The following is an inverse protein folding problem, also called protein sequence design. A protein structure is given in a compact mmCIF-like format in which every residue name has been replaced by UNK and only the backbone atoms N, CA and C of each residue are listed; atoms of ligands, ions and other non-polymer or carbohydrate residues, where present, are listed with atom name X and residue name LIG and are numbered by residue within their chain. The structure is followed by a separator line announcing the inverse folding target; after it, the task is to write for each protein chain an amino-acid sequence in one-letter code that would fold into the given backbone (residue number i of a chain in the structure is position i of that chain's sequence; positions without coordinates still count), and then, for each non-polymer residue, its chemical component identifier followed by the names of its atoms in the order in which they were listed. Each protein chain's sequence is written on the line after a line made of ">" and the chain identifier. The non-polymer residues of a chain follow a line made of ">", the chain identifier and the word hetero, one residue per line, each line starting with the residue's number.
data_IF_970166751506
#
_entry.id   IF_970166751506
#
_cell.length_a   1.000
_cell.length_b   1.000
_cell.length_c   1.000
_cell.angle_alpha   90.00
_cell.angle_beta   90.00
_cell.angle_gamma   90.00
#
_symmetry.space_group_name_H-M   'P 1'
#
loop_
_entity.id
_entity.type
_entity.pdbx_description
1 polymer ?
#
# COMPACT_ATOMS: atom_id res chain seq x y z
N UNK A 1 -6.75 71.00 -99.69
CA UNK A 1 -7.41 70.07 -100.97
C UNK A 1 -6.70 70.02 -102.35
N UNK A 2 -6.53 70.88 -102.30
CA UNK A 2 -6.93 71.18 -104.30
C UNK A 2 -5.57 71.10 -104.97
N UNK A 3 -4.27 70.50 -104.17
CA UNK A 3 -3.26 70.07 -104.92
C UNK A 3 -2.73 68.90 -105.27
N UNK A 4 -3.54 68.08 -103.94
CA UNK A 4 -3.42 66.36 -103.95
C UNK A 4 -4.98 66.16 -104.20
N UNK A 5 -5.22 65.21 -105.58
CA UNK A 5 -6.11 64.67 -105.83
C UNK A 5 -7.00 63.65 -104.94
N UNK A 6 -7.14 63.84 -103.55
CA UNK A 6 -7.32 62.77 -102.92
C UNK A 6 -8.04 63.49 -101.45
N UNK A 7 -9.31 62.90 -101.60
CA UNK A 7 -10.04 63.48 -100.46
C UNK A 7 -9.49 63.59 -98.75
N UNK A 8 -9.59 65.00 -98.66
CA UNK A 8 -8.55 64.97 -96.98
C UNK A 8 -10.20 65.50 -95.85
N UNK A 9 -10.55 64.63 -95.34
CA UNK A 9 -11.17 64.68 -94.32
C UNK A 9 -10.56 64.98 -92.97
N UNK A 10 -11.63 66.16 -92.07
CA UNK A 10 -11.15 66.35 -90.89
C UNK A 10 -10.84 65.69 -89.71
N UNK A 11 -10.33 65.13 -89.27
CA UNK A 11 -10.65 64.12 -87.89
C UNK A 11 -11.54 64.66 -87.01
N UNK A 12 -12.15 64.48 -86.90
CA UNK A 12 -13.48 64.44 -85.92
C UNK A 12 -13.48 63.50 -84.83
N UNK A 13 -12.38 63.46 -83.90
CA UNK A 13 -13.01 62.54 -82.88
C UNK A 13 -14.01 61.85 -82.11
N UNK A 14 -14.99 63.09 -81.86
CA UNK A 14 -15.90 62.53 -81.34
C UNK A 14 -17.44 62.19 -81.79
N UNK A 15 -16.80 61.47 -83.37
CA UNK A 15 -18.10 61.03 -83.60
C UNK A 15 -18.39 59.63 -83.04
N UNK A 16 -17.74 58.73 -82.31
CA UNK A 16 -17.55 58.00 -81.94
C UNK A 16 -17.34 57.70 -80.08
N UNK A 17 -17.49 58.92 -79.50
CA UNK A 17 -17.91 59.22 -78.17
C UNK A 17 -18.73 60.06 -77.51
N UNK A 18 -19.52 59.47 -76.54
CA UNK A 18 -21.12 59.92 -76.04
C UNK A 18 -20.16 61.92 -75.36
N UNK A 19 -20.84 63.15 -75.97
CA UNK A 19 -20.34 64.17 -75.51
C UNK A 19 -21.30 64.43 -73.93
N UNK A 20 -21.05 65.06 -73.00
CA UNK A 20 -21.77 65.04 -72.23
C UNK A 20 -22.50 66.69 -72.67
N UNK A 21 -23.57 66.61 -71.90
CA UNK A 21 -24.56 67.45 -72.54
C UNK A 21 -24.53 68.69 -71.79
N UNK A 22 -23.36 69.32 -70.62
CA UNK A 22 -23.30 70.43 -70.34
C UNK A 22 -22.32 70.90 -71.38
N UNK A 23 -21.37 70.58 -72.02
CA UNK A 23 -20.50 71.21 -72.73
C UNK A 23 -21.03 71.96 -74.37
N UNK A 24 -20.31 72.86 -74.66
CA UNK A 24 -20.29 73.68 -75.84
C UNK A 24 -19.81 72.95 -76.92
N UNK A 25 -21.17 72.54 -77.68
CA UNK A 25 -20.29 72.16 -78.74
C UNK A 25 -20.23 72.49 -79.91
N UNK A 26 -20.32 73.92 -80.31
CA UNK A 26 -19.90 74.95 -81.27
C UNK A 26 -18.30 75.62 -80.79
N UNK A 27 -17.67 75.46 -80.07
CA UNK A 27 -16.37 75.57 -79.02
C UNK A 27 -15.42 74.19 -79.55
N UNK A 28 -16.27 73.27 -79.15
CA UNK A 28 -16.22 71.69 -78.84
C UNK A 28 -15.36 71.47 -80.66
N UNK A 29 -16.56 71.90 -81.58
CA UNK A 29 -16.08 71.43 -82.68
C UNK A 29 -14.59 72.41 -83.23
N UNK A 30 -14.52 73.61 -83.16
CA UNK A 30 -13.87 73.95 -83.97
C UNK A 30 -12.38 73.76 -83.15
N UNK A 31 -12.32 73.13 -81.88
CA UNK A 31 -10.73 72.55 -82.31
C UNK A 31 -10.64 71.03 -81.82
N UNK A 32 -11.72 70.27 -82.59
CA UNK A 32 -11.81 68.70 -82.74
C UNK A 32 -10.55 68.34 -82.90
N UNK A 33 -10.20 68.60 -84.23
CA UNK A 33 -8.49 67.67 -84.31
C UNK A 33 -7.60 67.63 -83.85
N UNK A 34 -7.93 68.48 -83.01
CA UNK A 34 -6.33 68.88 -81.84
C UNK A 34 -6.78 67.28 -80.59
N UNK A 35 -8.02 66.98 -80.09
CA UNK A 35 -8.62 66.76 -78.84
C UNK A 35 -7.90 64.66 -79.35
N UNK A 36 -7.36 64.13 -80.57
CA UNK A 36 -7.42 62.95 -80.53
C UNK A 36 -6.33 62.17 -79.82
N UNK A 37 -5.19 62.99 -79.17
CA UNK A 37 -4.39 62.42 -78.34
C UNK A 37 -5.34 62.22 -76.86
N UNK A 38 -6.04 63.30 -76.09
CA UNK A 38 -6.45 62.94 -75.65
C UNK A 38 -7.76 62.12 -75.10
N UNK A 39 -8.72 62.26 -76.53
CA UNK A 39 -9.56 61.10 -76.46
C UNK A 39 -8.70 59.71 -76.42
N UNK A 40 -7.46 59.79 -76.96
CA UNK A 40 -7.20 58.11 -77.49
C UNK A 40 -6.19 57.98 -75.68
N UNK A 41 -6.01 58.40 -74.89
CA UNK A 41 -5.09 58.88 -73.42
C UNK A 41 -6.90 58.31 -72.46
N UNK A 42 -8.23 59.11 -72.63
CA UNK A 42 -9.36 58.35 -72.16
C UNK A 42 -9.80 57.02 -72.48
N UNK A 43 -9.66 57.02 -73.73
CA UNK A 43 -10.08 55.37 -74.08
C UNK A 43 -9.20 54.13 -73.22
N UNK A 44 -8.15 54.58 -73.28
CA UNK A 44 -7.30 53.84 -72.26
C UNK A 44 -7.79 53.42 -70.83
N UNK A 45 -8.52 54.11 -69.87
CA UNK A 45 -9.42 54.27 -69.03
C UNK A 45 -10.39 53.70 -68.95
N UNK A 46 -10.97 53.07 -69.96
CA UNK A 46 -12.55 52.71 -70.04
C UNK A 46 -12.09 51.17 -71.22
N UNK A 47 -11.50 51.25 -71.97
CA UNK A 47 -11.46 49.78 -73.26
C UNK A 47 -9.61 49.41 -72.69
N UNK A 48 -10.14 47.81 -73.08
CA UNK A 48 -8.97 47.15 -72.37
C UNK A 48 -8.42 46.78 -73.80
N UNK A 49 -7.19 47.85 -74.01
CA UNK A 49 -6.43 47.71 -75.23
C UNK A 49 -5.49 46.61 -75.66
N UNK A 50 -5.64 46.05 -76.55
CA UNK A 50 -4.78 44.57 -77.19
C UNK A 50 -2.95 44.83 -76.85
N UNK A 51 -2.77 45.95 -76.66
CA UNK A 51 -1.16 46.39 -76.67
C UNK A 51 -1.55 47.48 -75.68
N UNK A 52 -0.97 47.49 -74.34
CA UNK A 52 -0.93 48.71 -73.36
C UNK A 52 0.73 49.03 -72.54
N UNK A 53 0.92 50.03 -73.08
CA UNK A 53 2.45 50.13 -73.04
C UNK A 53 2.50 51.36 -71.83
N UNK A 54 2.94 50.90 -70.15
CA UNK A 54 2.73 51.70 -68.98
C UNK A 54 4.48 52.13 -68.61
N UNK A 55 4.74 52.93 -68.50
CA UNK A 55 6.23 53.45 -68.41
C UNK A 55 6.39 53.31 -66.79
N UNK A 56 5.67 53.47 -66.23
CA UNK A 56 5.63 53.33 -64.41
C UNK A 56 6.52 52.14 -64.01
N UNK A 57 7.33 52.33 -63.56
CA UNK A 57 8.42 51.45 -62.85
C UNK A 57 7.94 50.71 -62.05
N UNK A 58 8.53 49.00 -62.03
CA UNK A 58 7.12 48.10 -61.66
C UNK A 58 7.66 48.02 -59.88
N UNK A 59 8.76 49.14 -59.55
CA UNK A 59 8.52 49.09 -57.86
C UNK A 59 8.20 50.22 -57.41
N UNK A 60 7.56 51.13 -58.31
CA UNK A 60 6.24 51.92 -57.85
C UNK A 60 5.01 51.31 -57.65
N UNK A 61 4.62 49.94 -59.14
CA UNK A 61 3.73 49.81 -58.50
C UNK A 61 3.73 48.26 -57.56
N UNK A 62 4.56 47.76 -57.13
CA UNK A 62 4.85 47.14 -55.86
C UNK A 62 5.12 47.37 -54.39
N UNK A 63 5.14 49.44 -54.81
CA UNK A 63 4.91 49.82 -53.32
C UNK A 63 3.79 50.31 -53.18
N UNK A 64 3.06 50.77 -54.11
CA UNK A 64 1.44 51.08 -54.30
C UNK A 64 0.29 49.96 -53.51
N UNK A 65 0.89 48.07 -54.16
CA UNK A 65 0.66 47.22 -53.92
C UNK A 65 0.50 46.56 -52.23
N UNK A 66 2.05 47.10 -51.80
CA UNK A 66 2.00 47.01 -50.64
C UNK A 66 1.44 48.05 -49.68
N UNK A 67 1.38 49.63 -50.03
CA UNK A 67 0.62 50.40 -49.16
C UNK A 67 -0.75 49.50 -49.03
N UNK A 68 -1.39 49.25 -50.28
CA UNK A 68 -2.57 48.88 -50.22
C UNK A 68 -3.03 47.93 -49.51
N UNK A 69 -1.39 47.20 -49.01
CA UNK A 69 -1.91 45.82 -48.36
C UNK A 69 -2.18 45.91 -46.72
N UNK A 70 -1.34 46.96 -46.56
CA UNK A 70 -0.99 47.64 -45.06
C UNK A 70 -1.92 47.14 -43.95
N UNK A 71 -3.12 48.11 -44.34
CA UNK A 71 -4.58 47.57 -43.44
C UNK A 71 -5.16 45.99 -43.34
N UNK A 72 -4.44 45.47 -44.43
CA UNK A 72 -5.72 44.24 -44.39
C UNK A 72 -4.35 43.09 -43.32
N UNK A 73 -3.24 43.47 -43.53
CA UNK A 73 -1.69 42.96 -42.63
C UNK A 73 -2.00 43.61 -41.08
N UNK A 74 -2.52 44.52 -40.99
CA UNK A 74 -2.49 45.02 -39.81
C UNK A 74 -4.04 44.87 -38.77
N UNK A 75 -5.21 44.43 -39.49
CA UNK A 75 -6.27 43.93 -39.52
C UNK A 75 -6.39 42.16 -38.89
N UNK A 76 -5.38 41.49 -40.01
CA UNK A 76 -4.87 39.94 -39.63
C UNK A 76 -4.49 39.84 -38.27
N UNK A 77 -3.72 41.03 -37.86
CA UNK A 77 -2.64 40.87 -36.51
C UNK A 77 -3.80 41.49 -35.21
N UNK A 78 -4.69 42.34 -35.50
CA UNK A 78 -5.63 42.38 -34.90
C UNK A 78 -6.47 41.65 -34.17
N UNK A 79 -6.85 40.32 -35.34
CA UNK A 79 -7.92 39.22 -35.60
C UNK A 79 -7.26 38.47 -34.49
N UNK A 80 -5.81 38.42 -34.91
CA UNK A 80 -5.14 37.09 -34.12
C UNK A 80 -5.02 37.32 -32.67
N UNK A 81 -4.84 38.99 -32.25
CA UNK A 81 -4.43 38.86 -30.91
C UNK A 81 -6.28 38.78 -30.16
N UNK A 82 -7.22 39.18 -31.19
CA UNK A 82 -8.58 39.35 -30.07
C UNK A 82 -9.10 37.78 -30.13
N UNK A 83 -8.47 37.19 -31.10
CA UNK A 83 -8.91 35.23 -30.97
C UNK A 83 -8.08 35.03 -29.50
N UNK A 84 -6.80 35.01 -29.54
CA UNK A 84 -5.77 34.58 -28.36
C UNK A 84 -6.29 35.24 -26.83
N UNK A 85 -7.07 36.75 -27.29
CA UNK A 85 -8.09 37.27 -25.68
C UNK A 85 -9.19 36.81 -25.43
N UNK A 86 -10.01 36.22 -26.55
CA UNK A 86 -11.20 35.41 -26.46
C UNK A 86 -11.09 34.04 -25.63
N UNK A 87 -10.13 33.13 -26.55
CA UNK A 87 -9.94 32.09 -25.58
C UNK A 87 -9.42 32.45 -24.16
N UNK A 88 -8.63 33.16 -23.63
CA UNK A 88 -7.99 33.79 -22.61
C UNK A 88 -9.00 34.06 -21.80
N UNK A 89 -10.36 35.15 -22.15
CA UNK A 89 -11.56 35.30 -21.32
C UNK A 89 -12.43 33.72 -21.07
N UNK A 90 -12.82 32.59 -22.65
CA UNK A 90 -13.33 31.95 -21.98
C UNK A 90 -12.79 30.66 -21.18
N UNK A 91 -11.84 30.59 -21.00
CA UNK A 91 -10.91 29.81 -19.68
C UNK A 91 -11.07 30.34 -18.20
N UNK A 92 -11.18 31.67 -18.35
CA UNK A 92 -10.99 32.68 -17.09
C UNK A 92 -13.14 32.62 -16.85
N UNK A 93 -14.01 32.17 -17.54
CA UNK A 93 -15.30 31.97 -17.14
C UNK A 93 -15.80 30.19 -16.78
N UNK A 94 -14.91 29.27 -17.59
CA UNK A 94 -14.66 28.12 -17.16
C UNK A 94 -13.87 27.83 -16.01
N UNK A 95 -12.68 28.52 -15.76
CA UNK A 95 -12.56 28.50 -14.22
C UNK A 95 -12.78 28.81 -13.25
N UNK A 96 -13.92 30.12 -12.91
CA UNK A 96 -14.79 30.63 -11.75
C UNK A 96 -15.77 29.73 -12.05
N UNK A 97 -16.21 29.04 -12.88
CA UNK A 97 -17.90 28.06 -12.50
C UNK A 97 -17.21 26.65 -11.91
N UNK A 98 -16.30 26.20 -12.49
CA UNK A 98 -14.81 25.22 -11.85
C UNK A 98 -14.60 25.45 -10.71
N UNK A 99 -14.37 26.48 -10.19
CA UNK A 99 -14.16 26.87 -8.61
C UNK A 99 -15.49 26.91 -7.52
N UNK A 100 -16.42 26.95 -8.34
CA UNK A 100 -17.57 27.22 -7.80
C UNK A 100 -18.10 25.62 -7.51
N UNK A 101 -17.96 24.70 -8.30
CA UNK A 101 -18.32 23.52 -8.33
C UNK A 101 -17.56 22.68 -7.50
N UNK A 102 -16.42 23.07 -7.30
CA UNK A 102 -15.07 22.52 -6.40
C UNK A 102 -15.34 22.95 -4.66
N UNK A 103 -15.86 24.14 -4.94
CA UNK A 103 -16.48 24.82 -3.30
C UNK A 103 -17.48 24.12 -3.09
N UNK A 104 -18.26 23.30 -3.46
CA UNK A 104 -19.50 23.08 -3.48
C UNK A 104 -19.61 21.55 -3.14
N UNK A 105 -18.56 20.50 -4.15
CA UNK A 105 -17.98 19.34 -3.96
C UNK A 105 -17.40 19.17 -2.61
N UNK A 106 -16.29 19.99 -1.95
CA UNK A 106 -15.59 20.04 -1.14
C UNK A 106 -16.93 20.17 0.31
N UNK A 107 -17.44 21.07 -0.07
CA UNK A 107 -18.44 21.55 1.07
C UNK A 107 -19.14 20.18 1.50
N UNK A 108 -19.48 19.18 0.25
CA UNK A 108 -20.24 17.90 0.36
C UNK A 108 -19.22 16.80 1.28
N UNK A 109 -18.08 16.81 0.70
CA UNK A 109 -17.10 16.03 0.86
C UNK A 109 -16.49 16.39 2.20
N UNK A 110 -16.54 17.31 3.22
CA UNK A 110 -16.31 18.05 4.25
C UNK A 110 -17.11 17.09 5.57
N UNK A 111 -18.27 16.79 5.78
CA UNK A 111 -19.40 15.90 6.47
C UNK A 111 -18.67 14.54 6.53
N UNK A 112 -18.37 14.22 5.07
CA UNK A 112 -17.91 12.94 4.53
C UNK A 112 -16.70 12.08 5.05
N UNK A 113 -15.63 13.23 5.21
CA UNK A 113 -14.30 13.64 5.43
C UNK A 113 -14.48 13.00 7.41
N UNK A 114 -14.97 14.04 7.91
CA UNK A 114 -15.24 14.41 9.10
C UNK A 114 -16.12 13.29 9.86
N UNK A 115 -17.12 12.39 9.46
CA UNK A 115 -17.77 11.14 9.56
C UNK A 115 -16.88 10.16 9.58
N UNK A 116 -15.61 9.75 8.67
CA UNK A 116 -14.60 9.26 8.39
C UNK A 116 -13.56 9.08 9.48
N UNK A 117 -13.12 10.36 9.86
CA UNK A 117 -12.39 10.37 11.10
C UNK A 117 -12.76 10.25 12.50
N UNK A 118 -14.20 10.29 12.25
CA UNK A 118 -14.90 10.13 13.38
C UNK A 118 -15.28 8.26 14.03
N UNK A 119 -15.49 7.91 12.85
CA UNK A 119 -15.39 6.23 12.36
C UNK A 119 -14.10 5.79 12.51
N UNK A 120 -12.84 6.30 12.29
CA UNK A 120 -11.62 5.64 12.24
C UNK A 120 -11.18 4.92 14.08
N UNK A 121 -11.95 6.15 14.80
CA UNK A 121 -11.55 5.91 16.28
C UNK A 121 -12.61 4.56 16.39
N UNK A 122 -13.48 4.45 16.47
CA UNK A 122 -14.84 3.60 16.35
C UNK A 122 -14.41 2.01 15.82
N UNK A 123 -13.47 2.39 14.50
CA UNK A 123 -13.07 1.25 13.51
C UNK A 123 -11.78 0.35 14.69
N UNK A 124 -10.85 1.09 15.31
CA UNK A 124 -9.81 0.87 16.39
C UNK A 124 -10.12 0.02 17.89
N UNK A 125 -11.43 1.01 17.85
CA UNK A 125 -11.84 0.26 19.21
C UNK A 125 -12.51 -1.55 19.01
N UNK A 126 -12.98 -1.65 17.62
CA UNK A 126 -13.58 -2.86 17.11
C UNK A 126 -12.09 -3.56 16.74
N UNK A 127 -11.57 -3.00 16.01
CA UNK A 127 -10.37 -4.03 15.88
C UNK A 127 -9.58 -4.73 17.37
N UNK A 128 -9.48 -3.72 18.37
CA UNK A 128 -8.68 -4.33 19.76
C UNK A 128 -10.34 -5.23 20.18
N UNK A 129 -11.53 -4.91 19.78
CA UNK A 129 -12.78 -6.05 20.81
C UNK A 129 -12.66 -7.33 20.00
N UNK A 130 -12.19 -7.34 18.85
CA UNK A 130 -11.94 -8.35 17.90
C UNK A 130 -10.24 -9.14 18.53
N UNK A 131 -9.66 -8.31 18.29
CA UNK A 131 -8.48 -9.14 19.02
C UNK A 131 -8.20 -9.83 20.62
N UNK A 132 -9.21 -9.03 21.27
CA UNK A 132 -9.07 -9.81 22.57
C UNK A 132 -9.96 -10.91 22.25
N UNK A 133 -11.27 -11.15 21.80
CA UNK A 133 -12.15 -12.00 21.35
C UNK A 133 -11.11 -12.99 20.45
N UNK A 134 -10.26 -13.04 19.36
CA UNK A 134 -9.33 -13.53 18.99
C UNK A 134 -8.22 -14.63 19.72
N UNK A 135 -8.12 -13.76 21.15
CA UNK A 135 -7.12 -14.15 22.22
C UNK A 135 -7.58 -15.31 22.80
N UNK A 136 -8.80 -14.83 22.95
CA UNK A 136 -9.69 -15.84 23.77
C UNK A 136 -9.85 -16.93 23.38
N UNK A 137 -9.86 -17.26 21.48
CA UNK A 137 -10.34 -18.61 21.08
C UNK A 137 -8.51 -19.31 21.20
N UNK A 138 -7.61 -18.26 20.88
CA UNK A 138 -6.16 -19.11 21.00
C UNK A 138 -6.40 -19.66 22.54
N UNK A 139 -6.45 -19.15 23.83
CA UNK A 139 -6.23 -19.65 24.92
C UNK A 139 -7.07 -21.13 24.69
N UNK A 140 -8.40 -20.72 24.55
CA UNK A 140 -9.43 -22.21 24.42
C UNK A 140 -8.53 -23.29 23.68
N UNK A 141 -7.89 -22.60 22.61
CA UNK A 141 -7.71 -24.29 21.83
C UNK A 141 -6.61 -25.02 22.23
N UNK A 142 -5.23 -23.82 22.99
CA UNK A 142 -3.89 -24.24 23.79
C UNK A 142 -4.73 -25.16 25.01
N UNK A 143 -5.71 -24.73 25.40
CA UNK A 143 -6.61 -25.61 26.80
C UNK A 143 -7.31 -26.76 26.07
N UNK A 144 -7.77 -27.56 24.81
CA UNK A 144 -7.87 -28.35 24.35
C UNK A 144 -6.81 -28.88 24.01
N UNK A 145 -5.89 -28.50 23.13
CA UNK A 145 -4.59 -29.21 22.94
C UNK A 145 -3.91 -30.15 24.13
N UNK A 146 -3.74 -29.76 25.30
CA UNK A 146 -3.03 -30.47 26.60
C UNK A 146 -4.25 -31.36 26.60
N UNK A 147 -5.49 -31.59 26.66
CA UNK A 147 -6.45 -32.75 26.74
C UNK A 147 -6.22 -33.44 25.80
N UNK A 148 -5.81 -33.47 24.26
CA UNK A 148 -5.72 -34.27 23.36
C UNK A 148 -4.15 -34.87 23.58
N UNK A 149 -3.11 -34.05 24.02
CA UNK A 149 -1.86 -34.54 24.11
C UNK A 149 -2.10 -35.50 25.17
N UNK A 150 -2.49 -35.89 26.62
CA UNK A 150 -2.46 -36.56 27.41
C UNK A 150 -3.73 -37.60 27.03
N UNK A 151 -4.54 -37.23 26.91
CA UNK A 151 -5.70 -38.84 25.47
C UNK A 151 -4.66 -39.66 25.02
N UNK A 152 -3.55 -39.06 24.10
CA UNK A 152 -3.09 -39.98 22.80
C UNK A 152 -1.56 -40.31 24.03
N UNK A 153 -1.18 -39.95 24.73
CA UNK A 153 -0.37 -40.53 25.85
C UNK A 153 -0.60 -41.76 26.93
N UNK A 154 -2.05 -41.50 27.16
CA UNK A 154 -2.57 -42.76 27.75
C UNK A 154 -3.01 -43.67 26.63
N UNK A 155 -3.30 -43.53 25.95
CA UNK A 155 -3.84 -44.48 24.97
C UNK A 155 -2.59 -45.18 24.41
N UNK A 156 -1.47 -44.37 24.12
CA UNK A 156 -0.19 -45.24 23.85
C UNK A 156 0.45 -46.25 24.85
N UNK A 157 -0.01 -45.46 26.28
CA UNK A 157 0.35 -46.19 27.53
C UNK A 157 -0.65 -47.60 27.72
N UNK A 158 -1.44 -47.71 27.33
CA UNK A 158 -2.16 -48.59 27.25
C UNK A 158 -2.47 -49.42 26.44
N UNK A 159 -2.04 -49.55 25.18
CA UNK A 159 -1.40 -50.01 24.01
C UNK A 159 -0.06 -50.55 24.34
N UNK A 160 0.68 -50.30 24.76
CA UNK A 160 1.75 -50.93 25.55
C UNK A 160 1.61 -52.15 26.49
N UNK A 161 1.13 -51.64 26.97
CA UNK A 161 0.79 -52.66 28.41
C UNK A 161 0.00 -54.03 27.84
N UNK A 162 -0.99 -53.66 26.60
CA UNK A 162 -1.54 -54.50 25.97
C UNK A 162 -0.71 -55.87 25.25
N UNK A 163 0.50 -54.92 24.33
CA UNK A 163 1.06 -55.39 23.86
C UNK A 163 2.45 -56.48 24.44
N UNK A 164 2.75 -55.72 25.50
CA UNK A 164 3.40 -56.75 26.45
C UNK A 164 2.90 -57.36 27.30
N UNK A 165 1.65 -57.21 27.70
CA UNK A 165 0.50 -58.50 27.98
C UNK A 165 0.17 -59.87 26.79
N UNK A 166 0.38 -59.69 25.85
CA UNK A 166 1.05 -60.65 24.68
C UNK A 166 1.30 -61.07 24.34
N UNK A 167 3.20 -60.81 24.49
CA UNK A 167 4.16 -60.87 24.13
C UNK A 167 4.45 -61.88 25.26
N UNK A 168 4.60 -61.31 26.51
CA UNK A 168 5.11 -62.08 27.72
C UNK A 168 4.34 -62.94 28.55
N UNK A 169 2.45 -63.02 28.59
CA UNK A 169 1.64 -62.91 29.32
C UNK A 169 1.76 -62.57 30.81
N UNK A 170 2.15 -61.39 30.61
CA UNK A 170 1.87 -61.57 32.50
C UNK A 170 1.78 -59.55 31.97
N UNK A 171 1.16 -59.72 33.03
CA UNK A 171 0.04 -57.86 33.61
C UNK A 171 1.53 -56.77 33.77
N UNK A 172 1.49 -56.37 33.13
CA UNK A 172 3.05 -55.09 33.03
C UNK A 172 1.99 -53.68 32.99
N UNK A 173 2.02 -53.14 34.76
CA UNK A 173 1.60 -51.88 34.79
C UNK A 173 2.83 -50.41 34.59
N UNK A 174 2.40 -49.92 33.36
CA UNK A 174 3.27 -48.38 33.23
C UNK A 174 2.40 -47.60 33.54
N UNK A 175 2.79 -46.26 34.13
CA UNK A 175 2.32 -45.38 34.80
C UNK A 175 3.22 -44.01 34.56
N UNK A 176 2.76 -42.80 34.77
CA UNK A 176 3.58 -41.23 34.27
C UNK A 176 3.82 -41.32 35.99
N UNK A 177 4.96 -40.54 35.87
CA UNK A 177 5.50 -40.08 37.59
C UNK A 177 5.89 -38.73 37.26
N UNK A 178 5.94 -38.01 36.50
CA UNK A 178 6.02 -36.58 35.83
C UNK A 178 5.82 -36.42 34.40
N UNK A 179 5.30 -34.88 34.42
CA UNK A 179 5.35 -34.67 33.10
C UNK A 179 5.82 -32.85 33.18
N UNK A 180 7.31 -33.03 32.84
CA UNK A 180 7.62 -31.43 33.08
C UNK A 180 7.74 -31.20 31.43
N UNK A 181 7.23 -29.55 31.45
CA UNK A 181 7.23 -28.50 29.91
C UNK A 181 8.95 -28.56 30.23
N UNK A 182 10.18 -28.47 29.25
CA UNK A 182 11.10 -27.83 28.85
C UNK A 182 10.43 -26.92 28.37
N UNK A 183 10.55 -25.68 29.15
CA UNK A 183 10.58 -23.97 28.75
C UNK A 183 11.71 -23.57 28.84
N UNK A 184 12.84 -23.49 27.58
CA UNK A 184 14.11 -22.78 28.04
C UNK A 184 13.84 -21.10 29.37
N UNK A 185 14.56 -20.91 29.81
CA UNK A 185 14.48 -20.21 31.34
C UNK A 185 13.53 -20.72 32.51
N UNK A 186 12.65 -21.29 32.35
CA UNK A 186 11.63 -22.02 34.11
C UNK A 186 11.66 -23.06 34.68
N UNK A 187 12.69 -23.18 35.69
CA UNK A 187 13.41 -24.49 36.44
C UNK A 187 12.01 -24.82 37.28
N UNK A 188 11.25 -25.59 36.83
CA UNK A 188 9.77 -25.84 37.42
C UNK A 188 10.21 -26.72 38.93
N UNK A 189 11.29 -27.10 39.17
CA UNK A 189 11.87 -28.29 40.34
C UNK A 189 11.45 -27.73 41.43
N UNK A 190 11.13 -26.34 42.05
CA UNK A 190 10.29 -25.70 43.00
C UNK A 190 9.13 -24.53 42.86
N UNK A 191 8.16 -25.26 42.38
CA UNK A 191 6.87 -24.63 41.93
C UNK A 191 6.33 -25.42 43.36
N UNK A 192 5.92 -24.27 44.16
CA UNK A 192 4.85 -24.02 44.97
C UNK A 192 3.26 -24.79 44.92
N UNK A 193 2.61 -25.69 45.20
CA UNK A 193 1.54 -26.25 44.86
C UNK A 193 0.64 -24.54 45.25
N UNK A 194 0.44 -24.12 44.40
CA UNK A 194 -0.27 -22.96 44.90
C UNK A 194 -1.58 -23.34 45.30
N UNK A 195 -1.90 -23.64 47.49
CA UNK A 195 -3.31 -23.32 47.68
C UNK A 195 -4.18 -22.82 47.54
N UNK A 196 -4.61 -22.53 46.55
CA UNK A 196 -5.94 -21.93 45.84
C UNK A 196 -6.88 -21.32 47.03
N UNK A 197 -6.87 -20.84 48.45
CA UNK A 197 -7.63 -20.54 49.29
C UNK A 197 -7.36 -19.52 50.79
N UNK A 198 -6.21 -18.39 50.23
CA UNK A 198 -5.45 -17.78 51.09
C UNK A 198 -6.30 -16.32 50.45
N UNK A 199 -7.54 -16.31 50.89
CA UNK A 199 -7.73 -14.28 49.90
C UNK A 199 -6.78 -13.49 51.39
N UNK A 200 -5.41 -13.73 50.05
CA UNK A 200 -4.89 -12.11 50.52
C UNK A 200 -5.81 -10.88 49.41
N UNK A 201 -6.43 -10.24 50.08
CA UNK A 201 -6.69 -8.85 49.29
C UNK A 201 -5.31 -8.25 49.38
N UNK A 202 -4.77 -8.33 47.78
CA UNK A 202 -3.74 -6.75 47.38
C UNK A 202 -4.57 -5.72 46.85
N UNK A 203 -4.53 -5.18 48.09
CA UNK A 203 -4.95 -3.78 48.10
C UNK A 203 -3.78 -3.23 46.92
N UNK A 204 -4.82 -2.30 45.86
CA UNK A 204 -3.84 -1.93 44.97
C UNK A 204 -3.02 -0.99 45.26
N UNK A 205 -1.90 -1.12 44.86
CA UNK A 205 -0.39 0.22 45.01
C UNK A 205 -1.19 1.25 44.39
N UNK A 206 -1.44 2.58 45.07
CA UNK A 206 -2.08 3.45 44.31
C UNK A 206 -0.67 4.33 44.09
N UNK A 207 0.11 3.95 43.45
CA UNK A 207 1.25 5.06 42.41
C UNK A 207 0.10 6.02 41.36
N UNK A 208 -0.03 7.00 42.01
CA UNK A 208 -0.35 8.39 41.84
C UNK A 208 0.60 8.57 40.21
N UNK A 209 -0.13 8.51 39.15
CA UNK A 209 0.27 8.72 37.50
C UNK A 209 1.55 10.14 37.89
N UNK A 210 2.01 9.86 36.97
CA UNK A 210 3.25 10.29 36.64
C UNK A 210 2.99 11.92 35.92
N UNK A 211 2.34 11.95 35.58
CA UNK A 211 1.78 13.56 35.36
C UNK A 211 1.70 14.28 35.89
N UNK A 212 0.67 13.57 36.80
CA UNK A 212 0.71 14.30 38.62
C UNK A 212 1.64 14.80 39.30
N UNK A 213 2.36 13.70 39.71
CA UNK A 213 3.78 13.97 40.19
C UNK A 213 4.29 15.49 39.67
N UNK A 214 3.97 15.33 38.24
CA UNK A 214 5.46 16.77 37.70
C UNK A 214 4.55 17.96 37.92
N UNK A 215 3.15 17.78 37.92
CA UNK A 215 2.44 19.10 38.28
C UNK A 215 2.47 19.86 39.73
N UNK A 216 2.43 18.30 40.43
CA UNK A 216 2.88 19.00 42.19
C UNK A 216 4.36 19.07 42.80
N UNK A 217 5.29 18.96 41.59
CA UNK A 217 6.51 18.86 42.10
C UNK A 217 7.27 18.16 43.40
N UNK A 218 6.39 16.31 43.30
CA UNK A 218 6.88 15.20 44.24
C UNK A 218 7.63 14.70 43.57
N UNK A 219 8.46 14.63 41.85
CA UNK A 219 9.43 13.90 41.59
C UNK A 219 10.28 14.06 42.78
N UNK A 220 11.00 12.95 43.09
CA UNK A 220 12.11 12.63 43.59
C UNK A 220 13.45 14.10 43.16
N UNK A 221 13.65 14.94 43.67
CA UNK A 221 14.68 15.73 43.59
C UNK A 221 16.66 14.81 42.82
N UNK A 222 16.69 14.63 41.70
CA UNK A 222 17.32 13.66 40.83
C UNK A 222 17.18 13.08 39.34
N UNK A 223 15.63 13.25 39.17
CA UNK A 223 15.48 12.57 37.62
C UNK A 223 15.19 14.23 36.68
N UNK A 224 16.08 15.14 36.56
CA UNK A 224 16.51 15.68 35.29
C UNK A 224 17.70 15.70 34.85
N UNK A 225 17.92 15.13 33.69
CA UNK A 225 19.37 15.72 33.07
C UNK A 225 20.24 15.70 33.28
N UNK A 226 20.90 14.37 32.76
CA UNK A 226 22.47 13.84 32.60
C UNK A 226 22.94 12.59 32.63
N UNK A 227 23.19 12.26 31.30
CA UNK A 227 24.22 11.10 30.75
C UNK A 227 25.47 10.92 31.49
N UNK A 228 25.75 9.63 32.15
CA UNK A 228 26.82 9.50 32.53
C UNK A 228 26.77 8.25 33.66
N UNK A 229 26.54 6.92 33.18
CA UNK A 229 27.55 5.93 34.12
C UNK A 229 27.68 4.80 33.48
N UNK A 230 29.36 4.38 33.37
CA UNK A 230 29.36 2.97 32.33
C UNK A 230 28.57 2.19 33.32
N UNK A 231 28.06 0.54 32.89
CA UNK A 231 28.35 -0.58 33.06
C UNK A 231 28.33 -1.23 31.52
N UNK A 232 29.09 -2.48 31.23
CA UNK A 232 29.69 -3.40 30.22
C UNK A 232 28.30 -3.81 30.06
N UNK A 233 28.92 -3.31 28.43
CA UNK A 233 27.70 -4.16 27.69
C UNK A 233 28.08 -6.01 27.80
N UNK A 234 27.38 -6.48 28.31
CA UNK A 234 27.14 -7.80 28.06
C UNK A 234 26.45 -7.85 26.98
N UNK A 235 26.24 -8.02 25.52
CA UNK A 235 25.27 -8.43 24.89
C UNK A 235 24.60 -9.80 24.81
N UNK A 236 23.23 -10.12 26.11
CA UNK A 236 23.02 -10.81 26.30
C UNK A 236 21.92 -11.03 24.82
N UNK A 237 22.05 -11.89 23.64
CA UNK A 237 20.84 -11.94 22.52
C UNK A 237 19.93 -12.23 23.50
N UNK A 238 18.79 -11.17 24.02
CA UNK A 238 17.52 -11.98 23.96
C UNK A 238 17.06 -12.96 22.70
N UNK A 239 17.39 -14.30 22.89
CA UNK A 239 16.82 -14.83 21.68
C UNK A 239 15.13 -15.30 22.25
N UNK A 240 14.50 -14.70 21.33
CA UNK A 240 12.96 -14.29 21.35
C UNK A 240 11.79 -16.23 21.17
N UNK A 241 12.88 -17.14 22.02
CA UNK A 241 12.30 -18.34 22.14
C UNK A 241 11.88 -18.97 23.09
N UNK A 242 12.04 -18.08 24.72
CA UNK A 242 11.65 -18.52 25.74
C UNK A 242 10.57 -18.15 26.06
N UNK A 243 9.41 -18.27 25.60
CA UNK A 243 8.07 -17.94 25.36
C UNK A 243 7.45 -19.39 25.15
N UNK A 244 8.24 -20.67 24.15
CA UNK A 244 7.71 -21.99 23.61
C UNK A 244 7.84 -22.86 23.76
N UNK A 245 6.63 -23.14 24.43
CA UNK A 245 7.08 -25.15 24.85
C UNK A 245 7.24 -26.04 23.72
N UNK A 246 7.86 -26.33 23.25
CA UNK A 246 8.58 -27.15 21.94
C UNK A 246 8.49 -28.44 22.91
N UNK A 247 9.29 -28.22 24.24
CA UNK A 247 9.66 -30.17 24.23
C UNK A 247 9.30 -30.39 25.80
N UNK A 248 8.60 -31.57 25.84
CA UNK A 248 8.03 -32.20 27.29
C UNK A 248 8.60 -33.43 27.63
N UNK A 249 9.51 -33.44 28.83
CA UNK A 249 10.01 -34.06 29.29
C UNK A 249 8.97 -35.17 30.18
N UNK A 250 8.96 -36.63 30.01
CA UNK A 250 8.36 -37.70 30.77
C UNK A 250 8.91 -38.67 31.25
N UNK A 251 8.41 -38.49 32.96
CA UNK A 251 8.83 -39.42 33.66
C UNK A 251 7.99 -40.36 33.58
N UNK A 252 8.66 -41.85 33.17
CA UNK A 252 7.82 -42.82 33.16
C UNK A 252 8.66 -44.08 34.65
N UNK A 253 7.00 -44.87 35.08
CA UNK A 253 7.45 -45.80 35.74
C UNK A 253 7.02 -47.12 35.16
N UNK A 254 7.76 -48.24 35.23
CA UNK A 254 7.05 -49.73 35.01
C UNK A 254 7.60 -50.68 36.28
N UNK A 255 6.64 -51.21 36.04
CA UNK A 255 7.34 -52.95 36.92
C UNK A 255 7.88 -53.64 36.79
N UNK A 256 9.03 -53.64 37.42
CA UNK A 256 10.41 -54.21 37.12
C UNK A 256 10.07 -55.98 36.11
N UNK A 257 10.61 -56.35 35.30
CA UNK A 257 10.29 -57.87 35.21
C UNK A 257 11.67 -58.80 34.88
N UNK A 258 12.54 -57.58 35.01
CA UNK A 258 13.62 -58.61 34.45
C UNK A 258 14.34 -60.21 35.00
N UNK A 259 13.51 -60.29 36.59
CA UNK A 259 12.96 -61.61 36.78
C UNK A 259 12.95 -62.41 36.02
N UNK A 260 12.09 -62.13 34.98
CA UNK A 260 11.36 -63.16 33.93
C UNK A 260 12.50 -63.33 32.37
N UNK A 261 12.38 -61.83 31.79
CA UNK A 261 13.49 -61.58 30.80
C UNK A 261 14.35 -60.29 31.22
N UNK A 262 15.75 -61.02 30.84
CA UNK A 262 16.56 -59.34 31.29
C UNK A 262 16.19 -58.34 30.13
N UNK A 263 16.23 -58.11 29.15
CA UNK A 263 15.75 -57.19 28.15
C UNK A 263 13.98 -56.69 28.21
N UNK A 264 13.27 -57.50 29.34
CA UNK A 264 11.74 -56.61 29.43
C UNK A 264 11.60 -55.31 29.29
N UNK A 265 12.38 -54.96 30.49
CA UNK A 265 12.18 -53.46 30.49
C UNK A 265 12.40 -52.84 29.52
N UNK A 266 13.75 -52.47 28.84
CA UNK A 266 14.04 -51.91 27.82
C UNK A 266 13.29 -52.50 26.54
N UNK A 267 12.68 -53.25 26.22
CA UNK A 267 11.65 -53.53 25.44
C UNK A 267 10.49 -52.84 25.27
N UNK A 268 9.95 -53.11 26.59
CA UNK A 268 8.77 -52.31 27.13
C UNK A 268 9.02 -50.51 27.18
N UNK A 269 10.25 -49.83 27.32
CA UNK A 269 10.08 -48.54 27.17
C UNK A 269 10.70 -48.16 25.56
N UNK A 270 11.82 -49.22 25.05
CA UNK A 270 11.94 -49.04 23.00
C UNK A 270 10.09 -49.14 23.37
N UNK A 271 9.06 -49.96 23.08
CA UNK A 271 8.04 -50.18 22.44
C UNK A 271 7.08 -48.68 22.39
N UNK A 272 6.92 -48.49 24.36
CA UNK A 272 6.70 -47.10 24.01
C UNK A 272 7.30 -45.68 23.08
N UNK A 273 8.52 -45.88 22.91
CA UNK A 273 9.02 -45.17 22.73
C UNK A 273 8.64 -45.11 20.59
N UNK A 274 8.60 -46.22 20.24
CA UNK A 274 8.03 -46.45 19.06
C UNK A 274 6.52 -46.16 19.03
N UNK A 275 5.75 -46.19 19.54
CA UNK A 275 4.54 -46.05 19.93
C UNK A 275 4.32 -44.55 19.88
N UNK A 276 5.20 -43.57 20.48
CA UNK A 276 4.99 -42.46 20.57
C UNK A 276 5.45 -41.61 19.39
N UNK A 277 6.73 -42.16 18.90
CA UNK A 277 7.17 -41.80 17.22
C UNK A 277 5.89 -42.22 16.37
N UNK A 278 5.20 -43.20 16.52
CA UNK A 278 4.39 -43.51 15.21
C UNK A 278 2.81 -42.41 15.11
N UNK A 279 2.86 -41.27 16.59
CA UNK A 279 1.73 -40.36 16.35
C UNK A 279 2.33 -39.08 15.99
N UNK A 280 2.61 -38.82 14.81
CA UNK A 280 3.03 -38.14 13.90
C UNK A 280 2.14 -36.69 13.56
N UNK A 281 0.95 -36.51 14.25
CA UNK A 281 0.13 -35.56 14.24
C UNK A 281 0.20 -34.83 15.30
N UNK A 282 0.99 -35.28 16.34
CA UNK A 282 0.95 -34.70 17.61
C UNK A 282 2.49 -34.58 18.42
N UNK A 283 3.43 -35.41 17.93
CA UNK A 283 4.87 -35.64 18.17
C UNK A 283 5.76 -35.58 17.18
N UNK A 284 7.11 -35.31 17.26
CA UNK A 284 8.00 -34.78 16.27
C UNK A 284 8.67 -36.44 15.92
N UNK A 285 8.90 -37.25 15.46
CA UNK A 285 9.39 -38.79 15.42
C UNK A 285 10.89 -38.39 15.46
N UNK A 286 11.69 -37.79 14.88
CA UNK A 286 12.88 -37.87 14.48
C UNK A 286 13.82 -37.29 16.25
N UNK A 287 12.73 -36.81 16.74
CA UNK A 287 13.59 -35.37 18.09
C UNK A 287 12.86 -35.61 19.34
N UNK A 288 11.95 -37.53 19.29
CA UNK A 288 11.56 -37.85 20.42
C UNK A 288 12.46 -38.93 20.83
N UNK A 289 13.04 -39.02 22.01
CA UNK A 289 14.04 -40.08 22.66
C UNK A 289 13.93 -40.16 23.87
N UNK A 290 14.36 -41.40 24.01
CA UNK A 290 14.82 -41.61 25.48
C UNK A 290 15.79 -40.92 26.15
N UNK A 291 15.53 -40.45 27.58
CA UNK A 291 16.87 -39.46 27.95
C UNK A 291 17.35 -39.91 29.50
N UNK A 292 18.53 -40.84 28.95
CA UNK A 292 19.48 -41.38 29.57
C UNK A 292 19.53 -42.82 29.01
N UNK A 293 20.06 -43.58 29.52
CA UNK A 293 20.31 -45.15 29.59
C UNK A 293 19.37 -45.38 30.58
N UNK A 294 18.88 -46.52 30.88
CA UNK A 294 17.82 -47.53 31.16
C UNK A 294 18.82 -47.45 32.82
N UNK A 295 18.66 -46.72 33.97
CA UNK A 295 19.39 -47.57 35.48
C UNK A 295 19.33 -48.93 35.10
N UNK A 296 20.21 -49.75 35.50
CA UNK A 296 20.23 -51.31 35.54
C UNK A 296 19.56 -51.27 37.37
N UNK A 297 18.29 -51.80 37.29
CA UNK A 297 17.70 -52.14 38.49
C UNK A 297 17.86 -53.93 39.07
N UNK A 298 18.19 -54.01 40.07
CA UNK A 298 18.29 -55.06 40.29
C UNK A 298 17.25 -56.13 40.88
N UNK A 299 17.06 -57.02 40.21
CA UNK A 299 15.79 -58.19 40.51
C UNK A 299 14.88 -57.92 41.73
N UNK A 300 15.94 -57.85 42.86
CA UNK A 300 14.73 -57.09 44.33
C UNK A 300 14.11 -55.78 43.97
N UNK A 301 14.32 -55.43 42.89
CA UNK A 301 13.09 -53.70 42.62
C UNK A 301 12.15 -53.82 42.37
N UNK A 302 11.21 -53.66 42.77
CA UNK A 302 9.99 -54.08 42.37
C UNK A 302 9.50 -52.80 40.87
N UNK A 303 10.21 -52.14 40.88
CA UNK A 303 9.49 -50.82 39.45
C UNK A 303 10.99 -50.02 39.30
N UNK A 304 10.73 -49.72 37.72
CA UNK A 304 12.43 -48.91 36.88
C UNK A 304 11.66 -47.74 36.23
N UNK A 305 12.49 -47.00 36.15
CA UNK A 305 11.97 -45.49 35.85
C UNK A 305 12.94 -45.03 34.49
N UNK A 306 12.43 -44.59 33.84
CA UNK A 306 12.97 -43.94 32.59
C UNK A 306 11.71 -42.67 32.31
N UNK A 307 13.36 -41.99 31.35
CA UNK A 307 12.96 -40.57 30.73
C UNK A 307 12.33 -40.93 29.46
N UNK A 308 11.67 -39.93 28.81
CA UNK A 308 11.49 -39.98 27.44
C UNK A 308 11.12 -38.31 27.37
N UNK A 309 12.04 -37.80 26.30
CA UNK A 309 11.97 -36.21 26.11
C UNK A 309 10.55 -36.45 24.58
N UNK A 310 9.77 -35.73 24.60
CA UNK A 310 8.93 -35.43 23.08
C UNK A 310 8.97 -34.02 23.21
N UNK A 311 8.98 -34.21 21.70
CA UNK A 311 9.11 -32.93 20.99
C UNK A 311 7.51 -32.82 20.36
N UNK A 312 6.64 -31.73 20.65
CA UNK A 312 5.53 -31.33 20.11
C UNK A 312 5.72 -31.03 18.87
N UNK A 313 4.78 -31.00 17.75
CA UNK A 313 4.75 -30.72 16.52
C UNK A 313 4.37 -29.02 16.61
N UNK A 314 3.50 -28.96 17.09
CA UNK A 314 2.99 -27.93 17.42
C UNK A 314 3.65 -26.75 18.74
N UNK A 315 4.17 -26.21 18.26
CA UNK A 315 4.76 -25.08 19.81
C UNK A 315 3.37 -25.02 20.64
N UNK A 316 3.48 -24.81 21.37
CA UNK A 316 2.66 -24.03 22.42
C UNK A 316 3.24 -22.39 22.67
N UNK A 317 2.52 -21.83 22.76
CA UNK A 317 3.21 -20.63 23.51
C UNK A 317 2.80 -19.89 24.83
N UNK A 318 3.34 -19.83 25.71
CA UNK A 318 3.04 -19.33 26.77
C UNK A 318 3.27 -17.80 27.00
N UNK A 319 1.69 -17.50 26.58
CA UNK A 319 1.52 -15.73 26.50
C UNK A 319 1.66 -15.57 27.87
N UNK A 320 2.33 -14.73 28.35
CA UNK A 320 2.94 -14.16 29.58
C UNK A 320 1.08 -13.45 29.93
N UNK A 321 0.74 -14.11 31.38
CA UNK A 321 -0.93 -13.31 31.47
C UNK A 321 -0.25 -12.05 31.86
N UNK A 322 -0.57 -10.53 31.80
CA UNK A 322 -0.06 -9.67 32.12
C UNK A 322 -1.06 -8.74 33.35
#
# INVERSE_FOLDING_TARGET
>A
AEKLNVEVDYFNPFQSVSIDPSLDLEELGRVAPAFGTVVGMGLRSVFQCPVELNLMPKSLLDKQEFERKKPFLAAAVVVLVLLMFLVGFFFQQVASTKRELLSELNAQAAPLTALQSSLQPEESTLATRIDHATRFGEMIQDRFFWKDVLTIIRQSLIETERDAQRQYAVDSGLWIESLRPDSPGVNLTGAAVMDTWEDEEEEPSMMMDIEMMKRYGLLPNGAGDGDDWDDEEEEASVDDDETIVAKLTLACKGVNRTAINPNANNALAFNLLKKLQSQTNFFNPDETKLVGELAPVSESDATFNFEISLRLKKPIKLSESG
#
